data_IF_102671157910
#
_entry.id   IF_102671157910
#
_cell.length_a   1.000
_cell.length_b   1.000
_cell.length_c   1.000
_cell.angle_alpha   90.00
_cell.angle_beta   90.00
_cell.angle_gamma   90.00
#
_symmetry.space_group_name_H-M   'P 1'
#
loop_
_entity.id
_entity.type
_entity.pdbx_description
1 polymer ?
2 polymer ?
3 polymer ?
4 non-polymer ?
5 water ?
#
loop_
_entity_poly.entity_id
_entity_poly.type
_entity_poly.pdbx_seq_one_letter_code
_entity_poly.pdbx_strand_id
2 'polydeoxyribonucleotide' '(DT)(DA)(DG)(DC)(DG)(DC)(DC)(DC)(DC)(DC)(DT)(DG)(DC)(DT)(DG)(DG)(DC)' ?
3 'polydeoxyribonucleotide' '(DG)(DC)(DC)(DA)(DG)(DC)(DA)(DG)(DG)(DG)(DG)(DG)(DC)(DG)(DC)(DT)(DA)' ?
#
# COMPACT_ATOMS: atom_id res chain seq x y z
N UNK A 2 28.14 -24.60 23.97
CA UNK A 2 28.52 -25.41 25.13
C UNK A 2 30.04 -25.62 25.16
N UNK A 3 30.65 -25.77 26.34
CA UNK A 3 32.11 -25.79 26.41
C UNK A 3 32.71 -26.79 25.43
N UNK A 4 32.47 -28.08 25.64
CA UNK A 4 33.14 -29.12 24.89
C UNK A 4 32.52 -29.50 23.54
N UNK A 5 31.58 -28.67 23.03
CA UNK A 5 30.89 -28.90 21.76
C UNK A 5 31.86 -29.35 20.68
N UNK A 6 31.70 -30.58 20.13
CA UNK A 6 32.71 -31.14 19.23
C UNK A 6 32.69 -30.60 17.82
N UNK A 7 31.54 -30.13 17.32
CA UNK A 7 31.41 -29.78 15.90
C UNK A 7 31.58 -28.27 15.70
N UNK A 8 32.83 -27.87 15.41
CA UNK A 8 33.19 -26.45 15.23
C UNK A 8 32.89 -26.02 13.80
N UNK A 9 32.28 -24.84 13.64
CA UNK A 9 32.03 -24.30 12.29
C UNK A 9 33.34 -23.86 11.66
N UNK A 10 33.65 -24.29 10.42
CA UNK A 10 34.90 -23.84 9.78
C UNK A 10 34.81 -22.46 9.17
N UNK A 11 33.80 -21.67 9.54
CA UNK A 11 33.64 -20.32 9.00
C UNK A 11 33.31 -19.27 10.04
N UNK A 12 33.23 -19.61 11.33
CA UNK A 12 32.99 -18.61 12.37
C UNK A 12 33.30 -19.29 13.70
N UNK A 13 33.04 -18.59 14.81
CA UNK A 13 33.46 -19.04 16.13
C UNK A 13 32.45 -19.97 16.82
N UNK A 14 31.43 -20.44 16.12
CA UNK A 14 30.39 -21.25 16.77
C UNK A 14 30.71 -22.73 16.70
N UNK A 15 30.19 -23.48 17.70
CA UNK A 15 30.37 -24.91 17.75
C UNK A 15 29.11 -25.55 18.30
N UNK A 16 28.93 -26.83 17.96
CA UNK A 16 27.67 -27.52 18.23
C UNK A 16 27.91 -28.93 18.72
N UNK A 17 26.90 -29.43 19.42
CA UNK A 17 26.98 -30.74 20.06
C UNK A 17 26.79 -31.86 19.04
N UNK A 18 25.98 -31.65 18.02
CA UNK A 18 25.77 -32.67 16.99
C UNK A 18 26.18 -32.11 15.64
N UNK A 19 26.55 -33.02 14.73
CA UNK A 19 26.83 -32.60 13.36
C UNK A 19 25.60 -32.05 12.68
N UNK A 20 24.43 -32.60 12.99
CA UNK A 20 23.20 -32.06 12.44
C UNK A 20 23.02 -30.58 12.77
N UNK A 21 23.42 -30.17 13.96
CA UNK A 21 23.25 -28.77 14.35
C UNK A 21 24.23 -27.87 13.60
N UNK A 22 25.44 -28.36 13.34
CA UNK A 22 26.38 -27.62 12.52
C UNK A 22 25.89 -27.53 11.08
N UNK A 23 25.36 -28.62 10.55
CA UNK A 23 24.82 -28.59 9.19
C UNK A 23 23.77 -27.52 9.06
N UNK A 24 22.80 -27.50 9.98
CA UNK A 24 21.74 -26.51 9.89
C UNK A 24 22.29 -25.10 10.06
N UNK A 25 23.21 -24.90 11.02
CA UNK A 25 23.80 -23.57 11.18
C UNK A 25 24.50 -23.10 9.91
N UNK A 26 25.18 -24.00 9.21
CA UNK A 26 25.88 -23.58 8.01
C UNK A 26 24.89 -23.20 6.91
N UNK A 27 23.81 -23.96 6.78
CA UNK A 27 22.76 -23.58 5.85
C UNK A 27 22.17 -22.21 6.19
N UNK A 28 21.93 -21.90 7.47
CA UNK A 28 21.38 -20.60 7.81
C UNK A 28 22.36 -19.49 7.48
N UNK A 29 23.62 -19.66 7.88
CA UNK A 29 24.53 -18.53 7.96
C UNK A 29 25.57 -18.47 6.86
N UNK A 30 25.90 -19.58 6.21
CA UNK A 30 27.06 -19.61 5.32
C UNK A 30 26.72 -20.01 3.90
N UNK A 31 26.01 -21.13 3.69
CA UNK A 31 25.75 -21.56 2.32
C UNK A 31 24.42 -21.05 1.81
N UNK A 32 23.44 -20.89 2.70
CA UNK A 32 22.11 -20.35 2.39
C UNK A 32 21.28 -21.34 1.56
N UNK A 33 21.59 -22.63 1.63
CA UNK A 33 20.73 -23.64 1.03
C UNK A 33 19.40 -23.65 1.75
N UNK A 34 18.33 -23.33 1.03
CA UNK A 34 16.98 -23.33 1.57
C UNK A 34 16.20 -24.43 0.88
N UNK A 35 16.22 -25.65 1.39
CA UNK A 35 15.62 -26.74 0.61
C UNK A 35 14.12 -26.65 0.50
N UNK A 36 13.44 -25.97 1.42
CA UNK A 36 11.99 -26.08 1.51
C UNK A 36 11.33 -24.87 0.87
N UNK A 37 10.52 -25.13 -0.17
CA UNK A 37 10.00 -24.09 -1.07
C UNK A 37 8.48 -24.01 -0.98
N UNK A 38 7.96 -22.80 -0.80
CA UNK A 38 6.52 -22.62 -0.85
C UNK A 38 6.01 -22.80 -2.27
N UNK A 39 4.86 -23.44 -2.41
CA UNK A 39 4.30 -23.63 -3.73
C UNK A 39 3.45 -22.46 -4.17
N UNK A 40 3.19 -21.51 -3.28
CA UNK A 40 2.30 -20.40 -3.58
C UNK A 40 3.01 -19.06 -3.69
N UNK A 41 4.29 -18.98 -3.37
CA UNK A 41 5.05 -17.74 -3.51
C UNK A 41 6.53 -18.13 -3.57
N UNK A 42 7.41 -17.13 -3.52
CA UNK A 42 8.83 -17.39 -3.68
C UNK A 42 9.53 -17.73 -2.38
N UNK A 43 8.77 -17.86 -1.28
CA UNK A 43 9.37 -18.11 0.04
C UNK A 43 10.05 -19.45 0.05
N UNK A 44 11.19 -19.50 0.74
CA UNK A 44 11.86 -20.75 1.03
C UNK A 44 12.61 -20.64 2.35
N UNK A 45 12.81 -21.79 2.99
CA UNK A 45 13.40 -21.81 4.31
C UNK A 45 14.39 -22.95 4.45
N UNK A 46 15.20 -22.80 5.49
CA UNK A 46 16.16 -23.81 5.88
C UNK A 46 15.48 -25.00 6.53
N UNK A 47 14.51 -24.73 7.41
CA UNK A 47 13.80 -25.79 8.14
C UNK A 47 12.37 -25.94 7.63
N UNK A 48 11.84 -27.16 7.73
CA UNK A 48 10.50 -27.41 7.22
C UNK A 48 9.46 -26.73 8.11
N UNK A 49 9.73 -26.69 9.40
CA UNK A 49 8.80 -26.05 10.32
C UNK A 49 8.59 -24.59 9.97
N UNK A 50 9.62 -23.92 9.41
CA UNK A 50 9.46 -22.50 9.05
C UNK A 50 8.57 -22.37 7.83
N UNK A 51 8.68 -23.31 6.88
CA UNK A 51 7.74 -23.39 5.78
C UNK A 51 6.31 -23.62 6.28
N UNK A 52 6.12 -24.56 7.19
CA UNK A 52 4.78 -24.84 7.68
C UNK A 52 4.16 -23.62 8.35
N UNK A 53 4.97 -22.91 9.16
CA UNK A 53 4.49 -21.66 9.76
C UNK A 53 4.12 -20.65 8.70
N UNK A 54 4.96 -20.52 7.67
CA UNK A 54 4.69 -19.61 6.57
C UNK A 54 3.39 -19.96 5.85
N UNK A 55 3.16 -21.24 5.58
CA UNK A 55 1.94 -21.64 4.89
C UNK A 55 0.70 -21.16 5.67
N UNK A 56 0.76 -21.18 7.00
CA UNK A 56 -0.36 -20.68 7.78
C UNK A 56 -0.68 -19.21 7.51
N UNK A 57 0.28 -18.41 7.02
CA UNK A 57 -0.06 -17.09 6.59
C UNK A 57 -0.89 -17.07 5.32
N UNK A 58 -0.71 -18.05 4.44
CA UNK A 58 -1.54 -18.15 3.23
C UNK A 58 -2.94 -18.64 3.56
N UNK A 59 -3.07 -19.61 4.45
CA UNK A 59 -4.37 -20.22 4.71
C UNK A 59 -5.16 -19.53 5.80
N UNK A 60 -4.50 -18.81 6.70
CA UNK A 60 -5.16 -18.25 7.84
C UNK A 60 -5.31 -19.20 9.02
N UNK A 61 -4.78 -20.42 8.94
CA UNK A 61 -4.84 -21.33 10.08
C UNK A 61 -4.17 -20.74 11.33
N UNK A 62 -4.88 -20.83 12.47
CA UNK A 62 -4.40 -20.33 13.76
C UNK A 62 -4.55 -21.43 14.80
N UNK A 63 -3.57 -22.34 14.92
CA UNK A 63 -3.81 -23.54 15.72
C UNK A 63 -3.81 -23.29 17.21
N UNK A 64 -3.33 -22.16 17.68
CA UNK A 64 -2.95 -22.02 19.09
C UNK A 64 -3.87 -21.02 19.73
N UNK A 65 -4.87 -21.55 20.42
CA UNK A 65 -5.98 -20.77 20.94
C UNK A 65 -5.65 -20.27 22.33
N UNK A 66 -5.93 -18.99 22.59
CA UNK A 66 -5.91 -18.47 23.95
C UNK A 66 -7.11 -18.98 24.78
N UNK A 67 -6.87 -19.32 26.03
CA UNK A 67 -7.95 -19.84 26.87
C UNK A 67 -8.67 -18.74 27.65
N UNK A 68 -8.21 -17.49 27.53
CA UNK A 68 -8.79 -16.37 28.25
C UNK A 68 -9.52 -15.38 27.37
N UNK A 69 -9.44 -15.52 26.05
CA UNK A 69 -10.09 -14.61 25.09
C UNK A 69 -10.15 -15.33 23.74
N UNK A 70 -10.64 -14.64 22.71
CA UNK A 70 -10.83 -15.28 21.42
C UNK A 70 -9.56 -15.28 20.56
N UNK A 71 -8.50 -14.64 20.99
CA UNK A 71 -7.25 -14.63 20.22
C UNK A 71 -6.76 -16.05 19.95
N UNK A 72 -6.19 -16.23 18.75
CA UNK A 72 -5.50 -17.45 18.39
C UNK A 72 -4.37 -17.09 17.44
N UNK A 73 -3.25 -17.79 17.56
CA UNK A 73 -2.06 -17.43 16.82
C UNK A 73 -1.63 -18.54 15.89
N UNK A 74 -0.80 -18.15 14.93
CA UNK A 74 -0.18 -19.05 13.99
C UNK A 74 1.08 -19.72 14.50
N UNK A 75 1.62 -19.27 15.65
CA UNK A 75 2.93 -19.67 16.15
C UNK A 75 2.79 -19.82 17.68
N UNK A 76 3.37 -20.88 18.27
CA UNK A 76 3.27 -21.04 19.73
C UNK A 76 3.83 -19.83 20.50
N UNK A 77 4.92 -19.21 20.01
CA UNK A 77 5.51 -18.11 20.79
C UNK A 77 4.62 -16.88 20.78
N UNK A 78 3.92 -16.65 19.68
CA UNK A 78 3.02 -15.52 19.64
C UNK A 78 1.93 -15.68 20.68
N UNK A 79 1.49 -16.91 20.94
CA UNK A 79 0.47 -17.08 21.97
C UNK A 79 1.07 -16.79 23.33
N UNK A 80 2.27 -17.29 23.59
CA UNK A 80 2.93 -16.96 24.86
C UNK A 80 3.14 -15.45 25.02
N UNK A 81 3.48 -14.75 23.93
CA UNK A 81 3.64 -13.31 23.98
C UNK A 81 2.32 -12.64 24.28
N UNK A 82 1.25 -13.14 23.67
CA UNK A 82 -0.08 -12.61 23.91
C UNK A 82 -0.54 -12.79 25.36
N UNK A 83 -0.13 -13.89 26.01
CA UNK A 83 -0.56 -14.15 27.39
C UNK A 83 -0.05 -13.07 28.33
N UNK A 84 0.98 -12.30 27.92
CA UNK A 84 1.44 -11.19 28.73
C UNK A 84 0.38 -10.12 28.84
N UNK A 85 -0.55 -10.02 27.88
CA UNK A 85 -1.63 -9.04 27.95
C UNK A 85 -2.62 -9.40 29.05
N UNK A 86 -2.64 -10.66 29.48
CA UNK A 86 -3.52 -11.09 30.56
C UNK A 86 -2.83 -11.11 31.91
N UNK A 87 -1.55 -11.47 31.95
CA UNK A 87 -0.83 -11.58 33.22
C UNK A 87 -0.25 -10.27 33.66
N UNK A 88 0.03 -9.37 32.73
CA UNK A 88 0.78 -8.18 33.06
C UNK A 88 2.26 -8.40 33.23
N UNK A 89 2.79 -9.52 32.75
CA UNK A 89 4.23 -9.77 32.84
C UNK A 89 5.00 -8.79 31.96
N UNK A 90 6.11 -8.25 32.49
CA UNK A 90 7.00 -7.39 31.73
C UNK A 90 8.41 -7.96 31.87
N UNK A 91 8.79 -8.92 31.02
CA UNK A 91 10.07 -9.61 31.23
C UNK A 91 11.30 -8.81 30.84
N UNK A 92 11.17 -7.70 30.14
CA UNK A 92 12.33 -6.99 29.62
C UNK A 92 12.58 -5.73 30.44
N UNK A 93 13.85 -5.49 30.79
CA UNK A 93 14.24 -4.31 31.58
C UNK A 93 15.31 -3.50 30.86
N UNK A 94 15.04 -2.22 30.66
CA UNK A 94 16.08 -1.29 30.20
C UNK A 94 17.25 -1.22 31.19
N UNK A 95 18.44 -1.61 30.75
CA UNK A 95 19.59 -1.61 31.63
C UNK A 95 20.00 -0.19 32.01
N UNK A 96 19.55 0.83 31.29
CA UNK A 96 19.97 2.19 31.59
C UNK A 96 19.08 2.84 32.64
N UNK A 97 17.75 2.72 32.53
CA UNK A 97 16.86 3.40 33.46
C UNK A 97 15.93 2.46 34.21
N UNK A 98 16.00 1.17 33.95
CA UNK A 98 15.23 0.11 34.59
C UNK A 98 13.73 0.12 34.37
N UNK A 99 13.20 0.93 33.46
CA UNK A 99 11.84 0.72 32.96
C UNK A 99 11.65 -0.72 32.46
N UNK A 100 10.41 -1.20 32.51
CA UNK A 100 10.13 -2.54 32.07
C UNK A 100 9.12 -2.55 30.93
N UNK A 101 9.19 -3.59 30.09
CA UNK A 101 8.41 -3.71 28.89
C UNK A 101 7.88 -5.11 28.68
N UNK A 102 6.80 -5.21 27.93
CA UNK A 102 6.22 -6.52 27.64
C UNK A 102 6.91 -7.22 26.48
N UNK A 103 7.66 -6.50 25.62
CA UNK A 103 8.30 -7.09 24.46
C UNK A 103 9.71 -6.53 24.29
N UNK A 104 10.58 -7.31 23.65
CA UNK A 104 11.97 -6.92 23.51
C UNK A 104 12.12 -5.77 22.51
N UNK A 105 11.35 -5.79 21.42
CA UNK A 105 11.42 -4.71 20.44
C UNK A 105 11.00 -3.37 21.00
N UNK A 106 9.92 -3.36 21.82
CA UNK A 106 9.54 -2.15 22.57
C UNK A 106 10.71 -1.60 23.35
N UNK A 107 11.43 -2.48 24.05
CA UNK A 107 12.58 -2.02 24.84
C UNK A 107 13.67 -1.42 23.95
N UNK A 108 13.97 -2.06 22.83
CA UNK A 108 14.96 -1.51 21.90
C UNK A 108 14.55 -0.12 21.40
N UNK A 109 13.27 0.05 21.08
CA UNK A 109 12.79 1.35 20.60
C UNK A 109 12.89 2.39 21.70
N UNK A 110 12.59 2.00 22.94
CA UNK A 110 12.77 2.88 24.09
C UNK A 110 14.21 3.35 24.19
N UNK A 111 15.16 2.45 24.00
CA UNK A 111 16.55 2.83 24.16
C UNK A 111 16.96 3.79 23.04
N UNK A 112 16.42 3.57 21.85
CA UNK A 112 16.69 4.44 20.71
C UNK A 112 16.12 5.82 20.96
N UNK A 113 14.93 5.88 21.48
CA UNK A 113 14.25 7.18 21.62
C UNK A 113 14.69 7.94 22.86
N UNK A 114 15.05 7.25 23.95
CA UNK A 114 15.34 7.89 25.22
C UNK A 114 16.81 7.94 25.61
N UNK A 115 17.66 7.03 25.12
CA UNK A 115 19.04 6.97 25.61
C UNK A 115 20.04 7.01 24.47
N UNK A 116 19.68 7.52 23.32
CA UNK A 116 20.60 7.52 22.18
C UNK A 116 20.76 8.94 21.69
N UNK A 117 22.01 9.33 21.48
CA UNK A 117 22.32 10.69 21.10
C UNK A 117 22.07 10.90 19.61
N UNK A 118 21.48 12.05 19.28
CA UNK A 118 21.51 12.58 17.91
C UNK A 118 20.76 11.69 16.92
N UNK A 119 19.63 11.13 17.34
CA UNK A 119 18.89 10.27 16.43
C UNK A 119 18.18 11.14 15.40
N UNK A 120 18.26 10.73 14.12
CA UNK A 120 17.61 11.48 13.05
C UNK A 120 16.08 11.42 13.21
N UNK A 121 15.46 12.57 13.07
CA UNK A 121 14.02 12.68 13.27
C UNK A 121 13.31 12.85 11.94
N UNK A 122 12.02 12.66 11.98
CA UNK A 122 11.18 12.85 10.81
C UNK A 122 10.59 14.26 10.79
N UNK A 123 10.15 14.67 9.62
CA UNK A 123 9.66 16.02 9.47
C UNK A 123 8.40 16.04 8.63
N UNK A 124 7.38 16.69 9.12
CA UNK A 124 6.19 16.85 8.29
C UNK A 124 6.45 17.93 7.28
N UNK A 125 6.32 17.66 6.00
CA UNK A 125 6.54 18.71 5.00
C UNK A 125 5.43 19.73 4.93
N UNK A 126 4.25 19.42 5.43
CA UNK A 126 3.11 20.28 5.21
C UNK A 126 2.92 21.29 6.32
N UNK A 127 3.45 21.06 7.51
CA UNK A 127 3.31 22.04 8.58
C UNK A 127 4.61 22.30 9.34
N UNK A 128 5.74 21.74 8.95
CA UNK A 128 7.00 22.06 9.63
C UNK A 128 6.98 21.65 11.10
N UNK A 129 6.59 20.41 11.34
CA UNK A 129 6.67 19.81 12.66
C UNK A 129 7.68 18.68 12.61
N UNK A 130 8.54 18.58 13.63
CA UNK A 130 9.49 17.47 13.72
C UNK A 130 8.85 16.39 14.59
N UNK A 131 8.93 15.14 14.14
CA UNK A 131 8.31 13.99 14.80
C UNK A 131 9.35 12.90 14.96
N UNK A 132 9.41 12.28 16.15
CA UNK A 132 10.50 11.33 16.43
C UNK A 132 10.32 10.01 15.69
N UNK A 133 9.14 9.44 15.72
CA UNK A 133 8.94 8.08 15.20
C UNK A 133 8.25 8.16 13.85
N UNK A 134 8.68 7.30 12.93
CA UNK A 134 8.06 7.26 11.61
C UNK A 134 6.55 7.00 11.69
N UNK A 135 6.12 6.09 12.58
CA UNK A 135 4.72 5.75 12.66
C UNK A 135 3.90 6.91 13.22
N UNK A 136 4.51 7.76 14.02
CA UNK A 136 3.84 8.95 14.51
C UNK A 136 3.78 10.03 13.42
N UNK A 137 4.73 10.03 12.49
CA UNK A 137 4.53 10.85 11.30
C UNK A 137 3.33 10.37 10.50
N UNK A 138 3.19 9.04 10.33
CA UNK A 138 1.98 8.47 9.70
C UNK A 138 0.69 8.91 10.35
N UNK A 139 0.64 8.87 11.68
CA UNK A 139 -0.56 9.29 12.40
C UNK A 139 -0.85 10.76 12.15
N UNK A 140 0.17 11.59 12.31
CA UNK A 140 0.05 13.02 12.04
C UNK A 140 -0.50 13.29 10.65
N UNK A 141 0.05 12.61 9.62
CA UNK A 141 -0.44 12.86 8.25
C UNK A 141 -1.93 12.50 8.12
N UNK A 142 -2.34 11.40 8.75
CA UNK A 142 -3.72 10.97 8.66
C UNK A 142 -4.61 11.88 9.48
N UNK A 143 -4.13 12.36 10.61
CA UNK A 143 -5.01 13.11 11.50
C UNK A 143 -5.06 14.59 11.16
N UNK A 144 -3.98 15.16 10.66
CA UNK A 144 -3.94 16.60 10.46
C UNK A 144 -3.93 17.00 9.00
N UNK A 145 -3.59 16.09 8.08
CA UNK A 145 -3.45 16.49 6.68
C UNK A 145 -4.25 15.58 5.76
N UNK A 146 -5.33 15.02 6.28
CA UNK A 146 -6.33 14.23 5.57
C UNK A 146 -5.71 13.28 4.52
N UNK A 147 -4.79 12.44 5.01
CA UNK A 147 -4.27 11.30 4.26
C UNK A 147 -5.26 10.12 4.31
N UNK A 148 -5.72 9.67 3.14
CA UNK A 148 -6.76 8.64 3.03
C UNK A 148 -6.17 7.38 2.41
N UNK D 6 -4.60 32.61 5.32
CA UNK D 6 -5.42 33.78 5.71
C UNK D 6 -6.89 33.42 5.88
N UNK D 7 -7.52 32.81 4.87
CA UNK D 7 -8.87 32.26 4.98
C UNK D 7 -8.73 30.77 5.29
N UNK D 8 -8.85 30.42 6.57
CA UNK D 8 -8.54 29.10 7.07
C UNK D 8 -9.81 28.27 7.20
N UNK D 9 -9.79 27.07 6.62
CA UNK D 9 -10.96 26.20 6.69
C UNK D 9 -11.12 25.67 8.11
N UNK D 10 -12.30 25.85 8.73
CA UNK D 10 -12.46 25.34 10.10
C UNK D 10 -12.50 23.82 10.19
N UNK D 11 -12.42 23.11 9.06
CA UNK D 11 -12.62 21.67 9.04
C UNK D 11 -11.42 20.88 8.52
N UNK D 12 -10.33 21.53 8.16
CA UNK D 12 -9.13 20.82 7.67
C UNK D 12 -7.98 21.82 7.62
N UNK D 13 -6.83 21.37 7.10
CA UNK D 13 -5.60 22.14 7.09
C UNK D 13 -5.53 23.17 5.96
N UNK D 14 -6.50 23.19 5.05
CA UNK D 14 -6.43 24.06 3.89
C UNK D 14 -6.68 25.52 4.29
N UNK D 15 -5.95 26.44 3.64
CA UNK D 15 -6.17 27.87 3.75
C UNK D 15 -6.07 28.46 2.36
N UNK D 16 -6.65 29.65 2.18
CA UNK D 16 -6.82 30.25 0.87
C UNK D 16 -6.55 31.74 0.91
N UNK D 17 -6.19 32.26 -0.26
CA UNK D 17 -5.94 33.69 -0.42
C UNK D 17 -7.23 34.48 -0.27
N UNK D 18 -8.29 34.02 -0.94
CA UNK D 18 -9.52 34.79 -0.95
C UNK D 18 -10.67 34.02 -0.32
N UNK D 19 -11.70 34.78 0.08
CA UNK D 19 -12.85 34.20 0.75
C UNK D 19 -13.60 33.27 -0.19
N UNK D 20 -13.76 33.68 -1.45
CA UNK D 20 -14.48 32.84 -2.39
C UNK D 20 -13.84 31.46 -2.54
N UNK D 21 -12.52 31.38 -2.47
CA UNK D 21 -11.84 30.09 -2.61
C UNK D 21 -12.15 29.18 -1.43
N UNK D 22 -12.25 29.76 -0.22
CA UNK D 22 -12.61 28.96 0.94
C UNK D 22 -14.03 28.44 0.82
N UNK D 23 -14.97 29.32 0.47
CA UNK D 23 -16.36 28.90 0.24
C UNK D 23 -16.43 27.71 -0.72
N UNK D 24 -15.84 27.86 -1.90
CA UNK D 24 -15.89 26.78 -2.88
C UNK D 24 -15.25 25.50 -2.34
N UNK D 25 -14.09 25.63 -1.70
CA UNK D 25 -13.46 24.47 -1.08
C UNK D 25 -14.41 23.80 -0.09
N UNK D 26 -15.07 24.60 0.78
CA UNK D 26 -15.93 23.98 1.78
C UNK D 26 -17.11 23.29 1.13
N UNK D 27 -17.60 23.81 0.01
CA UNK D 27 -18.64 23.10 -0.73
C UNK D 27 -18.11 21.82 -1.36
N UNK D 28 -16.93 21.84 -1.95
CA UNK D 28 -16.40 20.61 -2.53
C UNK D 28 -16.16 19.56 -1.47
N UNK D 29 -15.45 19.95 -0.41
CA UNK D 29 -14.86 18.97 0.48
C UNK D 29 -15.70 18.67 1.71
N UNK D 30 -16.56 19.61 2.15
CA UNK D 30 -17.20 19.47 3.46
C UNK D 30 -18.72 19.41 3.42
N UNK D 31 -19.38 20.39 2.80
CA UNK D 31 -20.84 20.41 2.81
C UNK D 31 -21.49 19.72 1.60
N UNK D 32 -20.78 19.65 0.47
CA UNK D 32 -21.31 19.06 -0.78
C UNK D 32 -22.51 19.81 -1.33
N UNK D 33 -22.61 21.11 -1.06
CA UNK D 33 -23.65 21.95 -1.68
C UNK D 33 -23.35 22.12 -3.15
N UNK D 34 -24.27 21.70 -4.01
CA UNK D 34 -24.03 21.80 -5.45
C UNK D 34 -25.14 22.63 -6.05
N UNK D 35 -24.93 23.94 -6.26
CA UNK D 35 -26.04 24.81 -6.68
C UNK D 35 -26.42 24.68 -8.15
N UNK D 36 -25.57 24.10 -8.97
CA UNK D 36 -25.78 24.18 -10.43
C UNK D 36 -26.19 22.81 -10.95
N UNK D 37 -27.48 22.67 -11.24
CA UNK D 37 -28.10 21.39 -11.53
C UNK D 37 -28.41 21.30 -13.01
N UNK D 38 -28.05 20.18 -13.63
CA UNK D 38 -28.45 19.96 -15.01
C UNK D 38 -29.95 19.71 -15.12
N UNK D 39 -30.59 20.32 -16.12
CA UNK D 39 -32.04 20.09 -16.29
C UNK D 39 -32.35 18.78 -16.98
N UNK D 40 -31.38 18.14 -17.65
CA UNK D 40 -31.60 16.92 -18.41
C UNK D 40 -31.18 15.63 -17.70
N UNK D 41 -30.47 15.68 -16.57
CA UNK D 41 -30.06 14.44 -15.88
C UNK D 41 -29.75 14.77 -14.43
N UNK D 42 -29.23 13.78 -13.70
CA UNK D 42 -29.01 13.97 -12.26
C UNK D 42 -27.78 14.83 -11.96
N UNK D 43 -26.96 15.18 -12.96
CA UNK D 43 -25.69 15.83 -12.65
C UNK D 43 -25.90 17.19 -11.99
N UNK D 44 -25.08 17.47 -11.00
CA UNK D 44 -25.01 18.81 -10.45
C UNK D 44 -23.59 19.07 -9.99
N UNK D 45 -23.24 20.33 -9.90
CA UNK D 45 -21.88 20.70 -9.56
C UNK D 45 -21.81 21.88 -8.59
N UNK D 46 -20.73 21.90 -7.81
CA UNK D 46 -20.31 23.06 -7.01
C UNK D 46 -20.09 24.28 -7.90
N UNK D 47 -19.65 24.09 -9.15
CA UNK D 47 -19.23 25.20 -10.02
C UNK D 47 -20.08 25.27 -11.30
N UNK D 48 -20.47 26.48 -11.68
CA UNK D 48 -21.27 26.58 -12.91
C UNK D 48 -20.43 26.23 -14.15
N UNK D 49 -19.13 26.55 -14.14
CA UNK D 49 -18.21 26.16 -15.18
C UNK D 49 -18.22 24.63 -15.42
N UNK D 50 -18.30 23.83 -14.34
CA UNK D 50 -18.33 22.38 -14.51
C UNK D 50 -19.67 21.95 -15.08
N UNK D 51 -20.75 22.65 -14.70
CA UNK D 51 -22.04 22.39 -15.32
C UNK D 51 -21.98 22.70 -16.81
N UNK D 52 -21.33 23.79 -17.19
CA UNK D 52 -21.28 24.09 -18.62
C UNK D 52 -20.42 23.09 -19.38
N UNK D 53 -19.32 22.59 -18.78
CA UNK D 53 -18.56 21.49 -19.39
C UNK D 53 -19.43 20.27 -19.58
N UNK D 54 -20.20 19.92 -18.54
CA UNK D 54 -21.06 18.75 -18.57
C UNK D 54 -22.09 18.87 -19.67
N UNK D 55 -22.63 20.06 -19.87
CA UNK D 55 -23.71 20.21 -20.84
C UNK D 55 -23.23 19.89 -22.26
N UNK D 56 -21.95 20.13 -22.56
CA UNK D 56 -21.40 19.77 -23.85
C UNK D 56 -21.50 18.28 -24.12
N UNK D 57 -21.62 17.46 -23.06
CA UNK D 57 -21.85 16.04 -23.25
C UNK D 57 -23.24 15.79 -23.79
N UNK D 58 -24.19 16.68 -23.45
CA UNK D 58 -25.55 16.56 -23.98
C UNK D 58 -25.62 17.11 -25.40
N UNK D 59 -25.04 18.27 -25.62
CA UNK D 59 -25.21 18.93 -26.91
C UNK D 59 -24.24 18.43 -27.97
N UNK D 60 -23.18 17.73 -27.57
CA UNK D 60 -22.15 17.34 -28.52
C UNK D 60 -21.19 18.42 -28.93
N UNK D 61 -21.30 19.62 -28.38
CA UNK D 61 -20.43 20.71 -28.78
C UNK D 61 -18.98 20.40 -28.46
N UNK D 62 -18.09 20.62 -29.44
CA UNK D 62 -16.67 20.36 -29.28
C UNK D 62 -15.93 21.62 -29.70
N UNK D 63 -15.82 22.59 -28.80
CA UNK D 63 -15.28 23.90 -29.22
C UNK D 63 -13.76 23.97 -29.34
N UNK D 64 -13.01 22.90 -29.08
CA UNK D 64 -11.56 23.01 -29.06
C UNK D 64 -10.95 22.13 -30.15
N UNK D 65 -10.63 22.76 -31.28
CA UNK D 65 -10.24 22.03 -32.49
C UNK D 65 -8.72 21.83 -32.53
N UNK D 66 -8.30 20.59 -32.69
CA UNK D 66 -6.88 20.32 -32.98
C UNK D 66 -6.46 20.92 -34.32
N UNK D 67 -5.30 21.56 -34.36
CA UNK D 67 -4.84 22.10 -35.64
C UNK D 67 -4.17 21.06 -36.54
N UNK D 68 -3.78 19.90 -35.99
CA UNK D 68 -3.00 18.90 -36.74
C UNK D 68 -3.84 17.73 -37.24
N UNK D 69 -5.09 17.61 -36.79
CA UNK D 69 -5.97 16.58 -37.33
C UNK D 69 -7.41 17.06 -37.10
N UNK D 70 -8.37 16.19 -37.44
CA UNK D 70 -9.77 16.57 -37.36
C UNK D 70 -10.35 16.49 -35.95
N UNK D 71 -9.61 15.95 -34.97
CA UNK D 71 -10.16 15.80 -33.63
C UNK D 71 -10.54 17.16 -33.03
N UNK D 72 -11.67 17.20 -32.31
CA UNK D 72 -12.05 18.36 -31.52
C UNK D 72 -12.59 17.85 -30.18
N UNK D 73 -12.25 18.52 -29.10
CA UNK D 73 -12.63 18.07 -27.77
C UNK D 73 -13.64 19.00 -27.10
N UNK D 74 -14.13 18.55 -25.94
CA UNK D 74 -15.08 19.29 -25.15
C UNK D 74 -14.46 20.05 -24.00
N UNK D 75 -13.16 19.90 -23.74
CA UNK D 75 -12.51 20.85 -22.85
C UNK D 75 -11.04 21.00 -23.22
N UNK D 76 -10.50 22.16 -22.89
CA UNK D 76 -9.16 22.50 -23.37
C UNK D 76 -8.12 21.52 -22.90
N UNK D 77 -8.26 20.99 -21.67
CA UNK D 77 -7.23 20.06 -21.23
C UNK D 77 -7.29 18.76 -22.02
N UNK D 78 -8.47 18.33 -22.46
CA UNK D 78 -8.51 17.11 -23.24
C UNK D 78 -7.85 17.32 -24.61
N UNK D 79 -7.87 18.55 -25.12
CA UNK D 79 -7.15 18.80 -26.39
C UNK D 79 -5.65 18.74 -26.13
N UNK D 80 -5.22 19.34 -25.02
CA UNK D 80 -3.82 19.22 -24.63
C UNK D 80 -3.38 17.76 -24.52
N UNK D 81 -4.17 16.91 -23.85
CA UNK D 81 -3.86 15.52 -23.72
C UNK D 81 -3.76 14.85 -25.10
N UNK D 82 -4.67 15.21 -25.99
CA UNK D 82 -4.63 14.65 -27.33
C UNK D 82 -3.38 15.10 -28.10
N UNK D 83 -2.88 16.32 -27.86
CA UNK D 83 -1.66 16.74 -28.55
C UNK D 83 -0.47 15.83 -28.25
N UNK D 84 -0.50 15.08 -27.13
CA UNK D 84 0.57 14.12 -26.93
C UNK D 84 0.60 13.04 -27.99
N UNK D 85 -0.52 12.77 -28.65
CA UNK D 85 -0.50 11.77 -29.71
C UNK D 85 0.26 12.27 -30.91
N UNK D 86 0.42 13.58 -31.05
CA UNK D 86 1.22 14.14 -32.14
C UNK D 86 2.67 14.42 -31.72
N UNK D 87 2.88 14.84 -30.48
CA UNK D 87 4.22 15.21 -30.00
C UNK D 87 5.03 14.00 -29.55
N UNK D 88 4.36 12.91 -29.17
CA UNK D 88 4.99 11.74 -28.64
C UNK D 88 5.41 11.85 -27.19
N UNK D 89 5.02 12.94 -26.52
CA UNK D 89 5.38 13.17 -25.12
C UNK D 89 4.85 12.04 -24.23
N UNK D 90 5.68 11.61 -23.26
CA UNK D 90 5.31 10.59 -22.28
C UNK D 90 5.65 11.19 -20.93
N UNK D 91 4.77 12.01 -20.38
CA UNK D 91 5.13 12.78 -19.18
C UNK D 91 5.23 11.97 -17.92
N UNK D 92 4.72 10.75 -17.88
CA UNK D 92 4.53 10.02 -16.64
C UNK D 92 5.48 8.84 -16.59
N UNK D 93 6.08 8.61 -15.42
CA UNK D 93 7.14 7.60 -15.26
C UNK D 93 6.85 6.70 -14.07
N UNK D 94 6.89 5.39 -14.29
CA UNK D 94 6.76 4.41 -13.20
C UNK D 94 7.89 4.55 -12.20
N UNK D 95 7.56 4.76 -10.93
CA UNK D 95 8.62 4.96 -9.95
C UNK D 95 9.37 3.70 -9.60
N UNK D 96 8.89 2.52 -10.02
CA UNK D 96 9.61 1.28 -9.74
C UNK D 96 10.54 0.89 -10.87
N UNK D 97 10.00 0.78 -12.09
CA UNK D 97 10.76 0.25 -13.23
C UNK D 97 11.12 1.33 -14.24
N UNK D 98 10.55 2.53 -14.12
CA UNK D 98 10.90 3.71 -14.91
C UNK D 98 10.40 3.65 -16.36
N UNK D 99 9.43 2.78 -16.67
CA UNK D 99 8.70 2.85 -17.94
C UNK D 99 7.96 4.16 -17.98
N UNK D 100 7.66 4.62 -19.17
CA UNK D 100 7.04 5.93 -19.34
C UNK D 100 5.73 5.79 -20.09
N UNK D 101 4.80 6.74 -19.86
CA UNK D 101 3.43 6.65 -20.30
C UNK D 101 2.91 8.00 -20.76
N UNK D 102 1.91 7.97 -21.66
CA UNK D 102 1.37 9.22 -22.11
C UNK D 102 0.31 9.81 -21.18
N UNK D 103 -0.26 9.00 -20.28
CA UNK D 103 -1.34 9.46 -19.40
C UNK D 103 -1.14 8.88 -18.01
N UNK D 104 -1.62 9.62 -16.99
CA UNK D 104 -1.38 9.22 -15.59
C UNK D 104 -2.12 7.94 -15.24
N UNK D 105 -3.35 7.79 -15.72
CA UNK D 105 -4.14 6.61 -15.40
C UNK D 105 -3.53 5.36 -15.99
N UNK D 106 -2.98 5.45 -17.20
CA UNK D 106 -2.26 4.33 -17.78
C UNK D 106 -1.13 3.87 -16.86
N UNK D 107 -0.40 4.82 -16.30
CA UNK D 107 0.71 4.48 -15.41
C UNK D 107 0.22 3.79 -14.16
N UNK D 108 -0.85 4.30 -13.56
CA UNK D 108 -1.40 3.66 -12.36
C UNK D 108 -1.86 2.22 -12.64
N UNK D 109 -2.49 1.99 -13.79
CA UNK D 109 -2.94 0.65 -14.16
C UNK D 109 -1.75 -0.26 -14.36
N UNK D 110 -0.68 0.28 -14.97
CA UNK D 110 0.60 -0.43 -15.03
C UNK D 110 1.06 -0.82 -13.64
N UNK D 111 1.04 0.12 -12.70
CA UNK D 111 1.55 -0.21 -11.36
C UNK D 111 0.69 -1.28 -10.70
N UNK D 112 -0.61 -1.18 -10.87
CA UNK D 112 -1.52 -2.20 -10.37
C UNK D 112 -1.23 -3.58 -10.96
N UNK D 113 -1.05 -3.66 -12.28
CA UNK D 113 -0.95 -4.97 -12.92
C UNK D 113 0.43 -5.59 -12.83
N UNK D 114 1.48 -4.77 -12.71
CA UNK D 114 2.85 -5.27 -12.80
C UNK D 114 3.60 -5.25 -11.49
N UNK D 115 3.21 -4.42 -10.54
CA UNK D 115 3.98 -4.24 -9.32
C UNK D 115 3.17 -4.37 -8.05
N UNK D 116 1.93 -4.81 -8.09
CA UNK D 116 1.09 -4.79 -6.91
C UNK D 116 0.78 -6.22 -6.53
N UNK D 117 0.78 -6.48 -5.22
CA UNK D 117 0.43 -7.81 -4.75
C UNK D 117 -1.08 -7.95 -4.56
N UNK D 118 -1.56 -9.17 -4.74
CA UNK D 118 -2.91 -9.57 -4.31
C UNK D 118 -4.03 -8.84 -5.07
N UNK D 119 -3.89 -8.72 -6.37
CA UNK D 119 -4.95 -8.15 -7.19
C UNK D 119 -5.76 -9.31 -7.75
N UNK D 120 -7.05 -9.33 -7.49
CA UNK D 120 -7.85 -10.46 -7.95
C UNK D 120 -8.22 -10.28 -9.42
N UNK D 121 -8.35 -11.38 -10.08
CA UNK D 121 -8.70 -11.43 -11.48
C UNK D 121 -10.15 -11.86 -11.64
N UNK D 122 -10.60 -11.90 -12.90
CA UNK D 122 -11.95 -12.28 -13.28
C UNK D 122 -11.94 -13.63 -13.94
N UNK D 123 -12.98 -14.41 -13.68
CA UNK D 123 -13.16 -15.67 -14.31
C UNK D 123 -14.17 -15.53 -15.44
N UNK D 124 -13.88 -16.16 -16.58
CA UNK D 124 -14.91 -16.25 -17.63
C UNK D 124 -16.02 -17.18 -17.18
N UNK D 125 -17.28 -16.83 -17.39
CA UNK D 125 -18.38 -17.72 -17.00
C UNK D 125 -18.63 -18.89 -17.95
N UNK D 126 -17.88 -19.00 -19.05
CA UNK D 126 -18.16 -20.00 -20.07
C UNK D 126 -16.99 -20.92 -20.37
N UNK D 127 -15.77 -20.55 -19.96
CA UNK D 127 -14.62 -21.42 -20.14
C UNK D 127 -13.68 -21.20 -18.97
N UNK D 128 -12.56 -21.92 -18.91
CA UNK D 128 -11.70 -21.87 -17.72
C UNK D 128 -10.77 -20.67 -17.69
N UNK D 129 -11.01 -19.65 -18.50
CA UNK D 129 -10.05 -18.59 -18.64
C UNK D 129 -10.16 -17.61 -17.46
N UNK D 130 -9.02 -17.11 -16.97
CA UNK D 130 -8.97 -16.05 -15.97
C UNK D 130 -8.32 -14.84 -16.64
N UNK D 131 -8.87 -13.68 -16.42
CA UNK D 131 -8.47 -12.46 -17.11
C UNK D 131 -8.24 -11.33 -16.11
N UNK D 132 -7.16 -10.58 -16.32
CA UNK D 132 -6.79 -9.55 -15.34
C UNK D 132 -7.72 -8.33 -15.39
N UNK D 133 -7.82 -7.69 -16.53
CA UNK D 133 -8.64 -6.49 -16.66
C UNK D 133 -10.09 -6.78 -16.96
N UNK D 134 -10.96 -6.02 -16.31
CA UNK D 134 -12.38 -6.13 -16.62
C UNK D 134 -12.64 -5.88 -18.09
N UNK D 135 -11.94 -4.90 -18.70
CA UNK D 135 -12.19 -4.61 -20.10
C UNK D 135 -11.73 -5.75 -21.00
N UNK D 136 -10.70 -6.50 -20.57
CA UNK D 136 -10.28 -7.65 -21.36
C UNK D 136 -11.27 -8.82 -21.23
N UNK D 137 -11.99 -8.88 -20.10
CA UNK D 137 -13.08 -9.87 -19.98
C UNK D 137 -14.18 -9.55 -20.98
N UNK D 138 -14.47 -8.25 -21.13
CA UNK D 138 -15.43 -7.80 -22.12
C UNK D 138 -15.03 -8.22 -23.54
N UNK D 139 -13.78 -7.95 -23.90
CA UNK D 139 -13.25 -8.39 -25.19
C UNK D 139 -13.42 -9.89 -25.36
N UNK D 140 -13.03 -10.66 -24.35
CA UNK D 140 -13.11 -12.10 -24.47
C UNK D 140 -14.54 -12.55 -24.67
N UNK D 141 -15.47 -11.98 -23.93
CA UNK D 141 -16.87 -12.37 -24.10
C UNK D 141 -17.36 -12.06 -25.50
N UNK D 142 -17.01 -10.89 -26.02
CA UNK D 142 -17.41 -10.48 -27.38
C UNK D 142 -16.75 -11.33 -28.45
N UNK D 143 -15.47 -11.63 -28.31
CA UNK D 143 -14.75 -12.34 -29.35
C UNK D 143 -14.93 -13.85 -29.29
N UNK D 144 -14.99 -14.42 -28.09
CA UNK D 144 -14.94 -15.87 -27.94
C UNK D 144 -16.27 -16.49 -27.60
N UNK D 145 -17.25 -15.69 -27.20
CA UNK D 145 -18.53 -16.21 -26.73
C UNK D 145 -19.70 -15.38 -27.24
N UNK D 146 -19.62 -14.87 -28.46
CA UNK D 146 -20.66 -13.98 -28.95
C UNK D 146 -22.03 -14.68 -29.00
N UNK D 147 -22.08 -15.97 -29.40
CA UNK D 147 -23.38 -16.64 -29.51
C UNK D 147 -23.95 -16.99 -28.13
N UNK D 148 -23.12 -17.56 -27.26
CA UNK D 148 -23.53 -17.93 -25.89
C UNK D 148 -24.12 -16.75 -25.13
N UNK D 149 -23.38 -15.62 -25.11
CA UNK D 149 -23.81 -14.41 -24.39
C UNK D 149 -25.11 -13.84 -24.95
N UNK D 150 -25.93 -13.30 -24.04
CA UNK D 150 -27.25 -12.80 -24.38
C UNK D 150 -27.46 -11.40 -23.80
X LIG G 1 29.56 -20.63 11.25
X LIG H 1 4.29 -18.69 0.33
X LIG I 1 -6.12 -13.99 25.26
X LIG J 1 15.48 3.29 29.74
X LIG K 1 2.03 18.43 9.51
X LIG L 1 -11.52 22.16 4.59
X LIG M 1 -26.99 16.48 -17.67
X LIG N 1 -4.88 16.09 -33.50
X LIG O 1 6.80 -0.18 -13.67
X LIG P 1 -14.36 -17.86 -21.90
#
# INVERSE_FOLDING_TARGET
>A
GPLGSPHKCPDCDMAFVTSGELVRHRRYKHTHEKPFKCSMCDYASVEVSKLKRHIRSHTGERPFQCSLCSYASRDTYKLKRHMRTHSGEKPYECYICHARFTQSGTMKMHILQKHTENVAKFHCPHCDTVIARKSDLGVHLRKQHSYIEQ
>D
GPLGSPHKCPDCDMAFVTSGELVRHRRYKHTHEKPFKCSMCDYASVEVSKLKRHIRSHTGERPFQCSLCSYASRDTYKLKRHMRTHSGEKPYECYICHARFTQSGTMKMHILQKHTENVAKFHCPHCDTVIARKSDLGVHLRKQHSYIEQ
>G hetero
1 ZN ZN
>H hetero
1 ZN ZN
>I hetero
1 ZN ZN
>J hetero
1 ZN ZN
>K hetero
1 ZN ZN
>L hetero
1 ZN ZN
>M hetero
1 ZN ZN
>N hetero
1 ZN ZN
>O hetero
1 ZN ZN
>P hetero
1 ZN ZN
#
